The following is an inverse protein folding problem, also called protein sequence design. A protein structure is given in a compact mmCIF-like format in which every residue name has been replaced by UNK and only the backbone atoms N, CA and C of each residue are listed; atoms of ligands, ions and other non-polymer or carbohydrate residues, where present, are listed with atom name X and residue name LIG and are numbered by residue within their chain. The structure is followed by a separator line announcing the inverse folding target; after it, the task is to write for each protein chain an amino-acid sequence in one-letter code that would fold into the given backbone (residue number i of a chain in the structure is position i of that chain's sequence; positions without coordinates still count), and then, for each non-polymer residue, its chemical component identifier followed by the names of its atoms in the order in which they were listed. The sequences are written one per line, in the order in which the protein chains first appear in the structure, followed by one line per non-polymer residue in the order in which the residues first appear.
data_IF_309485689542
#
_entry.id   IF_309485689542
#
_cell.length_a   1.000
_cell.length_b   1.000
_cell.length_c   1.000
_cell.angle_alpha   90.00
_cell.angle_beta   90.00
_cell.angle_gamma   90.00
#
_symmetry.space_group_name_H-M   'P 1'
#
loop_
_entity.id
_entity.type
_entity.pdbx_description
1 polymer ?
#
# COMPACT_ATOMS: atom_id res chain seq x y z
N UNK A 1 19.79 -18.83 26.72
CA UNK A 1 19.35 -18.38 25.78
C UNK A 1 18.71 -17.74 25.53
N UNK A 2 17.99 -17.46 24.95
CA UNK A 2 16.35 -17.19 24.06
C UNK A 2 16.91 -16.33 22.72
N UNK A 3 16.89 -16.77 21.55
CA UNK A 3 16.63 -16.20 20.15
C UNK A 3 15.31 -16.15 19.30
N UNK A 4 14.77 -14.85 18.89
CA UNK A 4 13.80 -14.86 18.19
C UNK A 4 14.10 -14.22 16.99
N UNK A 5 13.72 -15.10 15.74
CA UNK A 5 14.19 -14.46 14.61
C UNK A 5 13.25 -14.34 13.49
N UNK A 6 12.86 -12.68 13.38
CA UNK A 6 12.14 -12.55 12.39
C UNK A 6 12.71 -12.92 10.69
N UNK A 7 12.17 -13.84 9.87
CA UNK A 7 12.87 -13.92 8.54
C UNK A 7 11.65 -13.28 7.27
N UNK A 8 12.48 -12.48 6.79
CA UNK A 8 11.64 -12.10 5.58
C UNK A 8 12.12 -12.62 4.32
N UNK A 9 11.37 -13.31 3.07
CA UNK A 9 11.45 -13.32 1.91
C UNK A 9 10.69 -12.39 0.97
N UNK A 10 11.46 -11.32 0.68
CA UNK A 10 11.10 -10.26 -0.96
C UNK A 10 12.21 -10.18 -1.81
N UNK A 11 11.22 -10.92 -2.59
CA UNK A 11 11.58 -11.01 -4.31
C UNK A 11 12.81 -11.65 -4.40
N UNK A 12 14.08 -11.88 -4.84
CA UNK A 12 15.01 -12.58 -4.47
C UNK A 12 15.99 -12.72 -3.36
N UNK A 13 15.78 -11.54 -2.22
CA UNK A 13 16.51 -11.35 -1.23
C UNK A 13 16.14 -11.97 0.23
N UNK A 14 17.22 -12.90 0.98
CA UNK A 14 16.24 -13.00 2.07
C UNK A 14 17.26 -12.15 3.44
N UNK A 15 16.24 -12.03 4.43
CA UNK A 15 16.74 -10.97 5.48
C UNK A 15 16.17 -11.62 6.64
N UNK A 16 16.93 -11.61 7.54
CA UNK A 16 16.63 -11.82 9.38
C UNK A 16 17.00 -10.39 10.13
N UNK A 17 15.83 -10.38 11.00
CA UNK A 17 16.41 -9.50 12.37
C UNK A 17 16.38 -10.38 13.12
N UNK A 18 17.31 -10.23 14.11
CA UNK A 18 17.70 -11.43 15.59
C UNK A 18 17.72 -10.68 16.64
N UNK A 19 16.73 -11.08 17.34
CA UNK A 19 16.93 -10.74 18.90
C UNK A 19 17.04 -11.83 20.02
N UNK A 20 18.15 -11.37 20.77
CA UNK A 20 18.93 -12.38 21.78
C UNK A 20 19.03 -11.86 22.91
N UNK A 21 18.17 -12.33 24.14
CA UNK A 21 18.57 -11.92 25.16
C UNK A 21 18.85 -13.62 26.38
N UNK A 22 19.57 -13.36 27.77
CA UNK A 22 19.19 -14.45 28.69
C UNK A 22 18.14 -14.70 29.82
N UNK A 23 17.76 -12.93 29.68
CA UNK A 23 16.77 -13.01 30.36
C UNK A 23 15.51 -13.27 29.64
N UNK A 24 14.58 -14.38 30.18
CA UNK A 24 13.43 -14.78 29.51
C UNK A 24 11.88 -13.57 29.59
N UNK A 25 11.93 -12.77 30.78
CA UNK A 25 10.76 -11.50 30.76
C UNK A 25 11.19 -10.66 29.33
N UNK A 26 12.55 -10.08 29.06
CA UNK A 26 12.92 -9.37 27.91
C UNK A 26 12.21 -10.34 26.65
N UNK A 27 12.31 -11.17 26.60
CA UNK A 27 12.20 -12.15 25.33
C UNK A 27 10.44 -11.82 25.36
N UNK A 28 9.66 -12.23 26.76
CA UNK A 28 8.43 -12.03 26.13
C UNK A 28 8.02 -10.36 25.73
N UNK A 29 8.55 -9.35 26.83
CA UNK A 29 8.04 -7.92 26.24
C UNK A 29 8.37 -7.55 25.22
N UNK A 30 9.73 -8.50 24.58
CA UNK A 30 10.21 -7.84 22.72
C UNK A 30 8.99 -8.87 22.23
N UNK A 31 8.23 -9.67 22.66
CA UNK A 31 7.60 -10.51 21.45
C UNK A 31 5.95 -9.84 21.71
N UNK A 32 5.30 -9.01 22.61
CA UNK A 32 4.55 -8.76 22.84
C UNK A 32 4.51 -7.26 22.31
N UNK A 33 5.64 -6.49 22.72
CA UNK A 33 5.67 -5.19 21.94
C UNK A 33 6.13 -5.58 19.81
N UNK A 34 6.56 -6.21 19.75
CA UNK A 34 6.14 -7.23 18.34
C UNK A 34 4.80 -7.01 17.91
N UNK A 35 3.72 -7.69 18.45
CA UNK A 35 2.70 -7.77 18.22
C UNK A 35 1.53 -6.72 17.85
N UNK A 36 1.92 -5.39 19.31
CA UNK A 36 1.51 -4.22 18.70
C UNK A 36 1.78 -3.46 18.01
N UNK A 37 3.46 -2.98 17.66
CA UNK A 37 4.27 -2.38 17.00
C UNK A 37 4.21 -2.81 15.37
N UNK A 38 3.72 -4.12 14.76
CA UNK A 38 3.53 -4.27 13.93
C UNK A 38 2.17 -5.11 13.68
N UNK A 39 1.89 -4.00 12.67
CA UNK A 39 0.30 -4.18 11.69
C UNK A 39 0.04 -5.93 11.61
N UNK A 40 -1.09 -6.14 11.85
CA UNK A 40 -1.44 -7.85 11.75
C UNK A 40 -1.38 -8.64 10.35
N UNK A 41 -1.24 -7.62 9.67
CA UNK A 41 -1.25 -7.80 7.94
C UNK A 41 0.18 -7.97 7.86
N UNK A 42 1.09 -7.94 8.27
CA UNK A 42 2.98 -7.90 8.17
C UNK A 42 2.73 -9.14 8.92
N UNK A 43 2.20 -9.66 9.35
CA UNK A 43 2.68 -11.58 9.62
C UNK A 43 2.65 -12.62 8.58
N UNK A 44 2.38 -12.17 7.29
CA UNK A 44 2.55 -12.91 6.13
C UNK A 44 3.54 -13.14 5.31
N UNK A 45 4.35 -11.77 5.81
CA UNK A 45 5.50 -11.62 4.74
C UNK A 45 7.18 -12.04 5.68
N UNK A 46 6.78 -12.02 6.79
CA UNK A 46 7.68 -12.75 7.61
C UNK A 46 7.27 -14.12 8.71
N UNK A 47 8.27 -15.06 8.93
CA UNK A 47 8.08 -15.91 9.80
C UNK A 47 8.69 -15.59 11.17
N UNK A 48 8.10 -15.78 12.33
CA UNK A 48 8.92 -16.19 13.34
C UNK A 48 9.73 -17.42 13.57
N UNK A 49 10.59 -17.46 14.00
CA UNK A 49 11.85 -18.56 14.94
C UNK A 49 11.79 -18.81 15.82
N UNK A 50 11.54 -19.64 16.77
CA UNK A 50 12.42 -19.69 18.36
C UNK A 50 13.53 -20.37 18.25
N UNK A 51 14.62 -20.40 18.87
CA UNK A 51 15.63 -21.00 19.17
C UNK A 51 16.14 -20.37 21.07
N UNK A 52 16.31 -21.69 21.34
CA UNK A 52 16.76 -21.71 22.96
C UNK A 52 18.03 -22.45 22.52
N UNK A 53 18.56 -22.36 23.41
CA UNK A 53 19.72 -23.37 23.99
C UNK A 53 21.01 -22.43 23.70
N UNK A 54 22.23 -23.49 22.80
CA UNK A 54 23.62 -23.02 22.72
C UNK A 54 24.24 -22.34 21.35
N UNK A 55 22.83 -21.71 20.77
CA UNK A 55 23.24 -20.75 19.73
C UNK A 55 23.31 -19.26 20.82
N UNK A 56 24.60 -18.78 20.36
CA UNK A 56 24.73 -17.46 21.05
C UNK A 56 24.32 -16.51 19.81
N UNK A 57 24.56 -16.41 19.02
CA UNK A 57 24.35 -15.59 17.72
C UNK A 57 23.57 -15.71 16.76
N UNK A 58 23.16 -14.90 15.53
CA UNK A 58 22.66 -15.58 14.49
C UNK A 58 23.56 -16.34 13.69
N UNK A 59 24.74 -15.97 13.60
CA UNK A 59 26.01 -17.12 12.79
C UNK A 59 25.99 -18.59 13.29
N UNK A 60 25.85 -18.96 14.71
CA UNK A 60 25.44 -20.04 15.22
C UNK A 60 24.18 -20.56 14.87
N UNK A 61 23.22 -19.72 14.28
CA UNK A 61 21.89 -20.54 13.71
C UNK A 61 22.32 -20.76 12.54
N UNK A 62 23.16 -20.05 11.46
CA UNK A 62 23.09 -19.63 10.18
C UNK A 62 24.02 -21.48 10.11
N UNK A 63 25.03 -21.77 11.05
CA UNK A 63 25.85 -22.67 10.51
C UNK A 63 24.95 -24.32 11.37
N UNK A 64 24.22 -24.14 12.23
CA UNK A 64 23.57 -25.17 12.43
C UNK A 64 22.48 -25.69 11.72
N UNK A 65 21.65 -24.61 10.82
CA UNK A 65 20.59 -24.81 10.00
C UNK A 65 20.92 -24.20 8.79
N UNK A 66 20.92 -24.93 7.70
CA UNK A 66 21.25 -24.95 6.77
C UNK A 66 19.81 -24.01 5.93
N UNK A 67 18.89 -23.77 6.13
CA UNK A 67 17.52 -22.86 5.69
C UNK A 67 18.32 -21.14 6.09
N UNK A 68 18.84 -21.09 7.16
CA UNK A 68 19.33 -19.86 7.36
C UNK A 68 21.12 -19.29 7.02
N UNK A 69 21.37 -20.18 6.13
CA UNK A 69 23.31 -20.05 5.67
C UNK A 69 23.14 -18.51 4.75
N UNK A 70 22.44 -18.59 3.74
CA UNK A 70 22.06 -17.07 2.65
C UNK A 70 21.76 -15.91 3.03
N UNK A 71 20.88 -16.37 4.76
CA UNK A 71 19.88 -15.05 5.04
C UNK A 71 21.35 -13.80 5.30
N UNK A 72 21.09 -12.55 4.99
CA UNK A 72 21.98 -11.57 5.50
C UNK A 72 20.65 -11.29 6.75
N UNK A 73 21.52 -10.99 7.56
CA UNK A 73 21.16 -10.61 9.11
C UNK A 73 21.27 -9.11 8.84
N UNK A 74 20.03 -8.29 9.47
CA UNK A 74 20.03 -6.90 9.53
C UNK A 74 20.02 -6.93 10.99
N UNK A 75 20.90 -6.00 11.89
CA UNK A 75 21.02 -5.83 12.90
C UNK A 75 20.35 -4.83 13.86
N UNK A 76 19.59 -3.79 12.99
CA UNK A 76 18.70 -3.25 14.22
C UNK A 76 17.35 -3.42 13.79
N UNK A 77 16.43 -3.18 14.46
CA UNK A 77 14.81 -3.39 14.20
C UNK A 77 14.31 -2.70 13.32
N UNK A 78 14.36 -1.61 13.63
CA UNK A 78 13.81 -0.31 12.65
C UNK A 78 14.49 -0.59 10.78
N UNK A 79 15.55 -0.51 11.14
CA UNK A 79 16.03 -1.26 9.80
C UNK A 79 15.77 -2.25 8.75
N UNK A 80 15.55 -3.47 10.03
CA UNK A 80 14.78 -4.60 8.91
C UNK A 80 13.45 -4.19 8.70
N UNK A 81 12.50 -3.62 9.59
CA UNK A 81 11.49 -3.40 9.00
C UNK A 81 11.54 -2.49 8.44
N UNK A 82 12.48 -1.44 7.70
CA UNK A 82 13.01 -0.39 6.71
C UNK A 82 13.17 -1.46 5.03
N UNK A 83 13.81 -2.38 5.49
CA UNK A 83 14.55 -3.76 4.69
C UNK A 83 12.91 -4.48 3.71
N UNK A 84 11.93 -4.37 4.53
CA UNK A 84 10.80 -4.90 4.51
C UNK A 84 9.89 -4.00 3.42
N UNK A 85 10.51 -2.36 3.32
CA UNK A 85 10.06 -1.18 2.56
C UNK A 85 11.06 -1.13 1.72
N UNK A 86 12.39 -1.41 1.39
CA UNK A 86 13.19 -1.37 0.60
C UNK A 86 13.17 -2.03 -0.94
N UNK A 87 13.05 -0.85 -2.01
CA UNK A 87 12.94 -1.68 -3.50
C UNK A 87 11.65 -1.79 -3.59
N UNK A 88 10.38 -1.46 -2.75
CA UNK A 88 9.40 -1.71 -3.54
C UNK A 88 8.55 -0.35 -3.89
N UNK A 89 8.42 0.15 -5.14
CA UNK A 89 7.92 0.84 -5.60
C UNK A 89 6.53 0.80 -5.23
N UNK A 90 5.26 2.08 -4.43
CA UNK A 90 4.40 1.59 -3.51
C UNK A 90 3.45 2.58 -5.07
N UNK A 91 2.54 1.43 -5.96
CA UNK A 91 1.67 2.11 -6.76
C UNK A 91 0.11 2.22 -6.91
N UNK A 92 -0.03 2.93 -8.13
CA UNK A 92 -1.93 2.97 -8.30
C UNK A 92 -2.03 1.08 -8.23
N UNK A 93 -1.26 0.14 -8.80
CA UNK A 93 -1.83 -1.46 -8.89
C UNK A 93 -2.25 -1.99 -7.58
N UNK A 94 -1.27 -1.49 -6.43
CA UNK A 94 -1.14 -2.22 -5.51
C UNK A 94 -2.47 -1.55 -4.78
N UNK A 95 -2.67 0.06 -4.97
CA UNK A 95 -4.12 0.33 -3.74
C UNK A 95 -5.29 0.26 -4.67
N UNK A 96 -5.41 -0.10 -5.96
CA UNK A 96 -6.36 -0.26 -7.02
C UNK A 96 -6.29 -2.43 -6.49
N UNK A 97 -5.45 -3.00 -6.55
CA UNK A 97 -5.40 -4.46 -5.83
C UNK A 97 -6.30 -4.60 -4.97
N UNK A 98 -5.81 -3.80 -3.83
CA UNK A 98 -6.52 -3.43 -2.47
C UNK A 98 -8.13 -3.45 -1.85
N UNK A 99 -7.99 -2.15 -3.27
CA UNK A 99 -9.82 -2.07 -3.98
C UNK A 99 -10.89 -2.97 -4.19
N UNK A 100 -10.09 -3.61 -5.06
CA UNK A 100 -10.50 -5.07 -5.86
C UNK A 100 -11.03 -5.76 -5.27
N UNK A 101 -9.96 -6.28 -4.43
CA UNK A 101 -10.29 -7.74 -3.07
C UNK A 101 -11.05 -7.50 -2.02
N UNK A 102 -11.44 -6.19 -1.66
CA UNK A 102 -11.98 -5.66 -0.07
C UNK A 102 -13.65 -5.07 -0.90
N UNK A 103 -13.64 -4.74 -1.69
CA UNK A 103 -14.87 -4.09 -2.09
C UNK A 103 -15.87 -4.50 -3.53
N UNK A 104 -14.65 -5.52 -4.35
CA UNK A 104 -15.16 -5.85 -5.63
C UNK A 104 -15.94 -4.64 -6.62
N UNK A 105 -15.29 -3.41 -6.87
CA UNK A 105 -15.94 -2.65 -7.52
C UNK A 105 -16.00 -3.03 -9.05
N UNK A 106 -17.12 -2.83 -9.92
CA UNK A 106 -16.61 -2.41 -11.35
C UNK A 106 -15.68 -1.58 -11.56
N UNK A 107 -15.15 -1.73 -12.88
CA UNK A 107 -13.82 -0.88 -13.52
C UNK A 107 -14.29 0.23 -13.41
N UNK A 108 -15.28 1.21 -13.94
CA UNK A 108 -15.60 2.50 -13.80
C UNK A 108 -15.14 3.42 -12.68
N UNK A 109 -16.33 2.25 -11.21
CA UNK A 109 -16.37 2.58 -9.84
C UNK A 109 -15.04 2.70 -9.06
N UNK A 110 -14.24 1.60 -9.39
CA UNK A 110 -12.69 1.19 -9.09
C UNK A 110 -11.97 2.48 -9.79
N UNK A 111 -11.89 3.12 -10.65
CA UNK A 111 -10.88 4.38 -11.59
C UNK A 111 -11.62 5.96 -10.31
N UNK A 112 -12.70 5.74 -10.40
CA UNK A 112 -13.06 7.04 -9.41
C UNK A 112 -12.40 6.88 -8.58
N UNK A 113 -12.60 5.56 -7.67
CA UNK A 113 -12.70 5.80 -6.14
C UNK A 113 -11.00 5.85 -5.78
N UNK A 114 -10.09 5.05 -6.89
CA UNK A 114 -8.72 5.14 -6.75
C UNK A 114 -8.19 6.74 -6.54
N UNK A 115 -8.89 6.90 -7.90
CA UNK A 115 -8.37 8.71 -7.88
C UNK A 115 -8.76 9.54 -7.00
N UNK A 116 -9.98 9.56 -6.22
CA UNK A 116 -10.47 10.41 -5.04
C UNK A 116 -9.25 9.49 -3.44
N UNK A 117 -9.01 8.72 -3.51
CA UNK A 117 -7.83 7.84 -3.03
C UNK A 117 -6.34 8.42 -3.12
N UNK A 118 -5.83 8.77 -4.31
CA UNK A 118 -5.14 9.54 -4.58
C UNK A 118 -5.02 10.92 -4.19
N UNK A 119 -6.50 11.73 -4.22
CA UNK A 119 -6.79 12.82 -3.98
C UNK A 119 -6.52 13.41 -2.89
N UNK A 120 -6.97 12.24 -1.79
CA UNK A 120 -7.32 13.10 -0.30
C UNK A 120 -6.00 12.86 0.03
N UNK A 121 -5.00 11.35 0.36
CA UNK A 121 -4.00 11.32 0.37
C UNK A 121 -2.79 12.35 -0.03
N UNK A 122 -3.02 12.84 -1.27
CA UNK A 122 -2.10 13.92 -2.03
C UNK A 122 -2.46 15.06 -1.21
N UNK A 123 -3.46 15.87 -0.79
CA UNK A 123 -4.21 16.95 -0.61
C UNK A 123 -3.24 16.68 1.12
N UNK A 124 -3.97 15.76 2.19
CA UNK A 124 -3.22 15.37 3.32
C UNK A 124 -1.75 15.04 3.35
N UNK A 125 -1.05 15.06 3.02
CA UNK A 125 0.20 14.88 3.14
C UNK A 125 1.15 15.93 2.18
N UNK A 126 0.48 16.63 1.82
CA UNK A 126 1.15 17.37 0.39
C UNK A 126 2.18 16.54 -0.38
N UNK A 127 2.11 15.70 -0.83
CA UNK A 127 3.05 15.36 -1.90
C UNK A 127 2.51 13.37 -1.90
N UNK A 128 2.70 12.46 -3.08
CA UNK A 128 2.60 11.46 -3.50
C UNK A 128 2.82 10.45 -2.11
N UNK A 129 1.72 9.74 -2.31
CA UNK A 129 2.06 8.36 -0.80
C UNK A 129 2.22 7.21 -1.79
N UNK A 130 1.71 7.01 -2.86
CA UNK A 130 2.09 6.71 -4.27
C UNK A 130 2.33 6.89 -5.88
N UNK A 131 2.78 6.10 -6.52
CA UNK A 131 3.04 6.58 -7.69
C UNK A 131 1.88 6.31 -8.55
N UNK A 132 0.94 7.19 -8.91
CA UNK A 132 0.04 7.26 -10.28
C UNK A 132 0.20 8.33 -11.45
N UNK A 133 -0.87 8.00 -12.29
CA UNK A 133 -0.64 8.94 -13.47
C UNK A 133 -1.59 9.15 -13.94
N UNK A 134 -2.98 9.84 -13.39
CA UNK A 134 -4.32 9.88 -13.97
C UNK A 134 -4.14 10.51 -15.02
N UNK A 135 -5.00 10.21 -16.73
CA UNK A 135 -5.66 10.62 -17.01
C UNK A 135 -6.92 11.52 -17.56
N UNK A 136 -6.98 12.67 -18.33
CA UNK A 136 -8.06 13.16 -18.54
C UNK A 136 -9.07 12.38 -19.27
N UNK A 137 -9.82 11.43 -19.28
CA UNK A 137 -10.48 10.48 -20.26
C UNK A 137 -11.49 11.18 -20.24
N UNK A 138 -12.52 11.32 -21.51
CA UNK A 138 -13.69 11.92 -21.23
C UNK A 138 -15.07 10.62 -20.27
N UNK A 139 -14.86 10.26 -19.73
CA UNK A 139 -15.56 9.90 -18.86
C UNK A 139 -15.12 10.33 -16.93
N UNK A 140 -13.50 11.52 -17.00
CA UNK A 140 -13.12 11.32 -15.99
C UNK A 140 -12.10 10.91 -15.72
N UNK A 141 -10.91 10.81 -14.66
CA UNK A 141 -9.53 10.59 -14.44
C UNK A 141 -9.77 9.04 -14.43
N UNK A 142 -8.43 8.83 -15.01
CA UNK A 142 -8.36 6.90 -15.41
C UNK A 142 -6.55 7.19 -15.30
N UNK A 143 -6.61 6.42 -14.11
CA UNK A 143 -4.88 5.62 -14.61
C UNK A 143 -4.96 4.55 -15.17
N UNK A 144 -4.19 4.68 -16.02
CA UNK A 144 -3.74 3.90 -17.44
C UNK A 144 -3.36 2.47 -17.48
N UNK A 145 -2.47 2.47 -16.24
CA UNK A 145 -2.14 0.50 -15.96
C UNK A 145 -3.08 0.22 -15.18
N UNK A 146 -3.81 0.47 -14.38
CA UNK A 146 -5.37 -0.22 -13.44
C UNK A 146 -6.08 -0.57 -14.57
N UNK A 147 -6.42 0.43 -15.41
CA UNK A 147 -7.52 0.68 -16.59
C UNK A 147 -7.17 -0.92 -17.42
N UNK A 148 -5.88 -1.06 -18.08
CA UNK A 148 -5.28 -2.13 -19.16
C UNK A 148 -4.97 -3.11 -17.88
N UNK A 149 -4.60 -3.49 -17.30
CA UNK A 149 -4.88 -4.55 -15.92
C UNK A 149 -6.23 -5.45 -16.36
N UNK A 150 -6.83 -4.84 -15.25
CA UNK A 150 -7.74 -4.37 -15.15
C UNK A 150 -9.54 -5.03 -16.33
N UNK A 151 -8.63 -4.56 -17.53
CA UNK A 151 -9.58 -4.82 -19.15
C UNK A 151 -8.87 -6.54 -19.59
N UNK A 152 -7.90 -6.32 -19.55
CA UNK A 152 -6.48 -7.45 -20.50
C UNK A 152 -6.58 -8.10 -19.38
N UNK A 153 -6.48 -8.52 -18.39
CA UNK A 153 -5.91 -9.66 -17.31
C UNK A 153 -6.76 -9.73 -15.97
N UNK A 154 -7.11 -11.25 -15.57
CA UNK A 154 -7.34 -10.93 -14.05
C UNK A 154 -6.33 -10.71 -12.77
N UNK A 155 -5.17 -10.08 -13.22
CA UNK A 155 -4.06 -10.10 -12.51
C UNK A 155 -3.75 -8.89 -11.32
N UNK A 156 -5.03 -8.36 -11.23
CA UNK A 156 -5.21 -7.17 -10.67
C UNK A 156 -5.25 -7.45 -9.35
N UNK A 157 -6.62 -8.89 -9.06
CA UNK A 157 -7.33 -9.26 -8.04
C UNK A 157 -6.27 -10.89 -7.24
N UNK A 158 -4.90 -10.72 -7.98
CA UNK A 158 -4.13 -11.99 -8.10
C UNK A 158 -2.43 -11.06 -7.40
N UNK A 159 -2.81 -9.85 -7.42
CA UNK A 159 -1.30 -8.48 -6.37
C UNK A 159 -2.26 -9.03 -5.24
N UNK A 160 -1.07 -9.42 -4.27
CA UNK A 160 -1.37 -8.94 -2.85
C UNK A 160 -0.23 -8.06 -2.20
N UNK A 161 0.27 -6.99 -3.01
CA UNK A 161 1.52 -6.39 -2.30
C UNK A 161 0.95 -5.32 -1.94
N UNK A 162 0.17 -4.46 -2.05
CA UNK A 162 -0.65 -3.64 -1.25
C UNK A 162 0.12 -3.49 0.23
N UNK A 163 -0.61 -4.09 1.22
CA UNK A 163 0.03 -4.79 2.53
C UNK A 163 1.24 -4.52 3.03
N UNK A 164 1.81 -5.03 2.04
CA UNK A 164 3.58 -4.66 2.56
C UNK A 164 4.33 -3.53 2.31
N UNK A 165 3.86 -3.26 1.24
CA UNK A 165 4.41 -1.76 0.49
C UNK A 165 3.48 -0.56 1.45
N UNK A 166 2.52 -0.44 1.83
CA UNK A 166 1.62 0.43 2.78
C UNK A 166 2.20 0.42 4.44
N UNK A 167 2.28 -0.75 4.99
CA UNK A 167 2.98 -1.32 6.10
C UNK A 167 4.45 -0.55 6.34
N UNK A 168 4.92 -0.56 4.89
CA UNK A 168 6.75 0.01 4.84
C UNK A 168 6.70 1.74 4.48
N UNK A 169 5.02 2.48 4.90
CA UNK A 169 5.40 4.25 5.32
C UNK A 169 5.33 4.31 6.05
N UNK A 170 6.00 5.77 6.75
CA UNK A 170 5.51 6.09 7.40
C UNK A 170 4.08 6.46 7.47
N UNK A 171 3.34 6.83 8.81
CA UNK A 171 1.98 6.62 9.28
C UNK A 171 1.06 5.66 8.27
N UNK A 172 1.41 4.49 8.30
CA UNK A 172 0.65 3.43 7.27
C UNK A 172 -0.58 3.17 7.60
N UNK A 173 -1.12 3.22 9.30
CA UNK A 173 -2.28 2.60 9.64
C UNK A 173 -2.97 4.16 9.18
N UNK A 174 -2.99 5.16 9.38
CA UNK A 174 -3.73 6.23 9.41
C UNK A 174 -3.83 6.17 7.68
N UNK A 175 -2.96 6.06 6.89
CA UNK A 175 -3.01 6.01 5.28
C UNK A 175 -3.83 5.09 5.04
N UNK A 176 -3.70 3.81 5.64
CA UNK A 176 -4.62 2.76 5.38
C UNK A 176 -6.54 3.02 5.96
N UNK A 177 -6.54 4.06 6.53
CA UNK A 177 -7.83 3.91 7.15
C UNK A 177 -8.52 5.75 6.07
N UNK A 178 -7.55 6.34 5.53
CA UNK A 178 -8.14 7.41 4.84
C UNK A 178 -8.58 6.68 3.24
N UNK A 179 -7.74 5.53 2.72
CA UNK A 179 -8.09 4.98 1.79
C UNK A 179 -9.47 4.15 2.18
N UNK A 180 -9.86 3.51 3.23
CA UNK A 180 -10.99 2.55 3.41
C UNK A 180 -12.10 3.92 3.67
N UNK A 181 -11.91 4.85 4.35
CA UNK A 181 -12.87 5.65 4.50
C UNK A 181 -12.98 6.94 2.96
N UNK A 182 -12.58 7.07 2.14
CA UNK A 182 -12.15 7.49 0.75
C UNK A 182 -13.03 6.07 -0.05
N UNK A 183 -12.80 5.32 0.33
CA UNK A 183 -13.36 3.78 -0.49
C UNK A 183 -14.89 3.58 -0.47
N UNK A 184 -14.92 3.64 1.06
CA UNK A 184 -16.72 4.02 1.52
C UNK A 184 -17.39 5.16 0.69
N UNK A 185 -16.87 6.41 1.27
CA UNK A 185 -17.52 7.64 0.47
C UNK A 185 -17.57 7.33 -0.67
N UNK A 186 -16.68 7.66 -1.66
CA UNK A 186 -16.70 7.71 -3.13
C UNK A 186 -17.32 6.59 -4.06
N UNK A 187 -16.51 5.33 -3.03
CA UNK A 187 -17.01 3.80 -3.65
C UNK A 187 -18.73 3.70 -3.88
N UNK A 188 -19.41 4.20 -2.58
CA UNK A 188 -20.57 4.12 -2.56
C UNK A 188 -21.02 5.15 -3.30
N UNK A 189 -20.58 6.12 -3.52
CA UNK A 189 -21.79 7.27 -4.42
C UNK A 189 -21.69 6.77 -5.65
N UNK A 190 -20.65 6.14 -6.19
CA UNK A 190 -20.75 5.98 -7.72
C UNK A 190 -20.92 4.47 -7.47
N UNK A 191 -21.28 3.70 -6.89
CA UNK A 191 -22.66 2.24 -7.28
C UNK A 191 -23.76 2.88 -7.25
N UNK A 192 -23.97 3.77 -6.25
CA UNK A 192 -25.34 4.19 -6.24
C UNK A 192 -26.13 5.54 -7.10
N UNK A 193 -25.06 5.48 -8.19
CA UNK A 193 -25.39 6.87 -9.07
C UNK A 193 -25.03 6.59 -10.17
N UNK A 194 -25.88 7.10 -11.19
CA UNK A 194 -25.36 6.53 -12.73
C UNK A 194 -24.46 7.41 -13.28
N UNK A 195 -23.21 7.91 -12.63
CA UNK A 195 -22.31 8.67 -13.63
C UNK A 195 -21.83 8.78 -14.66
N UNK A 196 -21.80 7.46 -14.90
CA UNK A 196 -21.55 7.09 -16.31
C UNK A 196 -22.65 7.92 -17.35
N UNK A 197 -23.96 7.64 -17.47
CA UNK A 197 -24.72 8.27 -18.03
C UNK A 197 -24.77 9.40 -17.80
N UNK A 198 -24.87 9.91 -16.55
CA UNK A 198 -25.27 11.32 -16.19
C UNK A 198 -24.30 11.97 -15.52
N UNK A 199 -24.03 12.98 -16.28
CA UNK A 199 -22.83 14.07 -15.95
C UNK A 199 -22.59 14.66 -14.71
N UNK A 200 -24.13 15.32 -14.60
CA UNK A 200 -24.44 15.66 -13.42
C UNK A 200 -24.33 14.81 -11.69
N UNK A 201 -23.99 13.55 -12.01
CA UNK A 201 -23.78 12.62 -10.90
C UNK A 201 -22.07 12.28 -10.81
N UNK A 202 -21.64 12.86 -11.75
CA UNK A 202 -19.98 12.31 -12.24
C UNK A 202 -19.53 13.81 -11.18
N UNK A 203 -18.81 13.29 -9.83
CA UNK A 203 -18.13 14.93 -9.00
C UNK A 203 -17.07 15.24 -10.01
N UNK A 204 -16.27 14.80 -10.90
CA UNK A 204 -15.13 14.91 -11.34
C UNK A 204 -15.20 16.17 -12.76
N UNK A 205 -16.43 15.88 -13.00
CA UNK A 205 -16.83 17.21 -14.98
C UNK A 205 -17.29 18.30 -13.74
N UNK A 206 -17.53 18.83 -12.70
CA UNK A 206 -17.98 19.73 -12.01
C UNK A 206 -16.60 20.83 -12.84
N UNK A 207 -17.46 22.25 -12.98
CA UNK A 207 -16.58 23.31 -13.66
C UNK A 207 -15.77 23.80 -12.58
N UNK A 208 -13.92 23.29 -12.98
CA UNK A 208 -12.86 23.91 -12.49
C UNK A 208 -12.24 22.75 -11.51
N UNK A 209 -12.53 21.57 -11.40
CA UNK A 209 -12.08 20.57 -11.24
C UNK A 209 -10.57 20.07 -11.66
N UNK A 210 -9.64 19.50 -11.00
CA UNK A 210 -8.76 19.23 -11.41
C UNK A 210 -8.54 18.36 -12.95
N UNK A 211 -9.81 17.28 -13.39
CA UNK A 211 -10.12 16.77 -14.50
C UNK A 211 -10.64 17.68 -15.29
N UNK A 212 -11.12 18.42 -15.42
CA UNK A 212 -12.10 19.64 -16.26
C UNK A 212 -10.90 20.51 -17.10
N UNK A 213 -9.97 20.90 -15.92
CA UNK A 213 -8.81 21.94 -16.16
C UNK A 213 -8.15 21.11 -17.19
N UNK A 214 -7.98 19.46 -16.74
CA UNK A 214 -6.86 19.21 -17.63
C UNK A 214 -7.51 18.04 -19.11
N UNK A 215 -8.63 18.02 -19.31
CA UNK A 215 -9.31 17.77 -20.67
C UNK A 215 -9.44 18.79 -20.91
N UNK A 216 -9.93 20.24 -20.57
CA UNK A 216 -9.80 21.13 -21.65
C UNK A 216 -8.23 21.52 -22.57
N UNK A 217 -7.29 21.10 -21.70
CA UNK A 217 -6.06 21.45 -22.97
C UNK A 217 -6.40 20.29 -23.77
N UNK A 218 -6.91 18.93 -23.31
CA UNK A 218 -7.04 17.92 -24.65
C UNK A 218 -7.01 16.61 -23.90
N UNK A 219 -7.83 15.65 -25.16
CA UNK A 219 -8.05 14.32 -24.78
C UNK A 219 -6.77 13.65 -23.77
N UNK A 220 -6.91 13.04 -22.55
CA UNK A 220 -5.49 12.03 -22.25
C UNK A 220 -4.62 12.94 -21.40
N UNK A 221 -4.83 14.10 -21.34
CA UNK A 221 -3.88 14.88 -21.03
C UNK A 221 -3.68 14.19 -19.08
N UNK A 222 -2.63 13.94 -18.55
CA UNK A 222 -2.06 14.09 -17.57
C UNK A 222 -2.53 15.54 -15.93
N UNK A 223 -3.42 14.91 -15.81
CA UNK A 223 -3.51 15.33 -14.34
C UNK A 223 -2.57 15.65 -13.39
N UNK A 224 -1.93 16.87 -13.08
CA UNK A 224 -0.96 17.38 -12.19
C UNK A 224 -0.89 17.43 -11.19
N UNK A 225 -0.23 16.61 -9.74
CA UNK A 225 -0.65 17.11 -8.66
C UNK A 225 -0.89 18.24 -8.24
N UNK A 226 -0.07 19.60 -9.09
CA UNK A 226 -0.37 20.90 -8.29
C UNK A 226 -2.16 21.20 -8.66
N UNK A 227 -2.03 20.75 -9.75
CA UNK A 227 -3.71 20.81 -10.21
C UNK A 227 -4.75 20.08 -9.11
N UNK A 228 -4.65 18.72 -8.26
CA UNK A 228 -5.37 18.41 -8.24
C UNK A 228 -5.07 19.10 -6.53
N UNK A 229 -3.51 19.30 -5.55
CA UNK A 229 -3.55 19.97 -4.44
C UNK A 229 -4.39 21.34 -4.53
N UNK A 230 -4.56 21.96 -5.69
CA UNK A 230 -5.27 23.11 -5.43
C UNK A 230 -7.05 23.23 -6.02
N UNK A 231 -7.65 22.16 -6.95
CA UNK A 231 -8.42 22.18 -7.29
C UNK A 231 -9.47 20.95 -6.81
N UNK A 232 -9.02 20.08 -6.08
CA UNK A 232 -9.83 18.76 -5.51
C UNK A 232 -10.67 19.49 -5.13
N UNK A 233 -10.63 20.08 -3.74
CA UNK A 233 -11.96 20.62 -2.91
C UNK A 233 -12.90 20.91 -3.64
N UNK A 234 -13.02 21.03 -4.75
CA UNK A 234 -14.51 21.36 -5.68
C UNK A 234 -15.12 20.10 -6.47
N UNK A 235 -14.87 18.92 -6.12
CA UNK A 235 -14.75 17.55 -6.69
C UNK A 235 -15.68 17.17 -5.31
N UNK A 236 -15.35 17.23 -3.83
CA UNK A 236 -15.58 16.59 -2.77
C UNK A 236 -16.90 16.36 -2.26
N UNK A 237 -17.44 15.05 -2.44
CA UNK A 237 -19.13 15.08 -1.39
C UNK A 237 -19.23 15.55 -0.53
#
# INVERSE_FOLDING_TARGET
MYQLVMLAKISSKQYAYCFSTENRQEYIDFSQRMAEEIPSELFSYFSTHFFNGKTKTFKDIQKMDPYFRDVRQVMDYHDFLKELQGDIEFDAIDVASYLQRRYAFPSFVLQKTLYFVYAELLTEYGRPIFKAEFEAYDRGPVERSVYRDNKYTDKLADNYDFMPKVVALDDARHIIDVINETAQKYGQYYQQHDAWNHETDNLTYRPGTPWSIAHAKGQNTLLSDDDILKYHALEQL
#
